data_IF_924832243675
#
_entry.id   IF_924832243675
#
_cell.length_a   1.000
_cell.length_b   1.000
_cell.length_c   1.000
_cell.angle_alpha   90.00
_cell.angle_beta   90.00
_cell.angle_gamma   90.00
#
_symmetry.space_group_name_H-M   'P 1'
#
loop_
_entity.id
_entity.type
_entity.pdbx_description
1 polymer ?
#
# COMPACT_ATOMS: atom_id res chain seq x y z
N UNK A 1 22.92 2.90 2.68
CA UNK A 1 21.66 2.94 1.86
C UNK A 1 22.36 4.18 1.15
N UNK A 2 21.95 3.93 -0.18
CA UNK A 2 22.30 5.55 -0.96
C UNK A 2 20.75 6.36 -0.70
N UNK A 3 21.47 7.38 -0.11
CA UNK A 3 19.95 8.31 0.54
C UNK A 3 20.06 9.38 -0.40
N UNK A 4 20.42 9.99 -1.55
CA UNK A 4 20.54 10.58 -3.05
C UNK A 4 18.60 10.98 -3.10
N UNK A 5 17.94 9.98 -2.78
CA UNK A 5 16.71 9.59 -3.61
C UNK A 5 15.73 10.03 -2.13
N UNK A 6 15.92 10.29 -0.99
CA UNK A 6 15.42 10.68 0.11
C UNK A 6 15.40 11.85 1.01
N UNK A 7 14.11 12.09 0.95
CA UNK A 7 14.59 13.54 1.82
C UNK A 7 13.78 13.67 3.27
N UNK A 8 14.20 14.17 4.33
CA UNK A 8 13.42 14.26 5.29
C UNK A 8 12.89 15.49 5.92
N UNK A 9 11.81 15.52 6.65
CA UNK A 9 11.04 16.69 7.04
C UNK A 9 10.23 16.42 8.79
N UNK A 10 11.94 17.03 9.20
CA UNK A 10 11.87 17.09 10.54
C UNK A 10 10.18 17.56 10.89
N UNK A 11 9.61 18.42 10.51
CA UNK A 11 8.28 19.25 11.56
C UNK A 11 7.49 17.89 11.29
N UNK A 12 7.32 17.08 10.41
CA UNK A 12 6.39 16.39 10.47
C UNK A 12 6.81 14.67 10.70
N UNK A 13 7.69 14.21 10.80
CA UNK A 13 8.44 13.22 10.57
C UNK A 13 8.24 12.39 9.69
N UNK A 14 8.77 12.93 8.12
CA UNK A 14 7.98 12.47 7.07
C UNK A 14 9.44 12.09 6.16
N UNK A 15 9.46 11.40 5.67
CA UNK A 15 10.38 10.95 3.89
C UNK A 15 9.41 10.89 3.24
N UNK A 16 10.28 11.75 2.57
CA UNK A 16 10.29 12.17 1.03
C UNK A 16 11.36 11.36 -0.46
N UNK A 17 10.35 10.35 -0.53
CA UNK A 17 11.57 9.37 -1.48
C UNK A 17 11.15 10.06 -2.88
N UNK A 18 11.92 10.90 -3.78
CA UNK A 18 11.76 11.02 -5.14
C UNK A 18 11.07 10.68 -5.77
N UNK A 19 10.47 10.93 -7.19
CA UNK A 19 10.08 10.25 -8.18
C UNK A 19 11.06 9.18 -9.10
N UNK A 20 10.73 7.88 -9.94
CA UNK A 20 11.90 6.77 -10.15
C UNK A 20 13.01 6.59 -9.13
N UNK A 21 12.56 6.42 -8.23
CA UNK A 21 13.61 6.19 -7.16
C UNK A 21 14.03 4.71 -7.01
N UNK A 22 15.25 3.69 -7.14
CA UNK A 22 14.95 2.44 -7.09
C UNK A 22 16.23 1.82 -5.53
N UNK A 23 15.48 0.92 -4.82
CA UNK A 23 16.10 0.58 -3.51
C UNK A 23 15.84 -1.04 -4.12
N UNK A 24 17.50 -1.92 -3.48
CA UNK A 24 17.52 -2.96 -3.59
C UNK A 24 18.01 -3.60 -2.66
N UNK A 25 17.57 -3.09 -1.56
CA UNK A 25 17.72 -3.32 -0.20
C UNK A 25 16.31 -3.17 0.63
N UNK A 26 15.96 -3.71 1.56
CA UNK A 26 14.54 -3.06 2.79
C UNK A 26 14.52 -2.13 2.88
N UNK A 27 13.69 -1.01 2.95
CA UNK A 27 13.32 0.05 3.10
C UNK A 27 13.16 -0.39 4.33
N UNK A 28 13.37 0.63 5.67
CA UNK A 28 12.70 0.66 6.59
C UNK A 28 12.87 1.89 7.87
N UNK A 29 11.61 2.81 7.82
CA UNK A 29 11.50 3.99 8.51
C UNK A 29 11.08 4.26 9.28
N UNK A 30 11.04 4.78 10.51
CA UNK A 30 10.28 4.89 11.48
C UNK A 30 9.54 6.43 11.69
N UNK A 31 8.98 6.71 10.89
CA UNK A 31 8.00 8.03 10.33
C UNK A 31 7.29 7.99 9.37
N UNK A 32 6.28 8.81 9.23
CA UNK A 32 6.10 8.63 7.82
C UNK A 32 6.91 8.72 6.40
N UNK A 33 6.13 8.04 4.84
CA UNK A 33 6.78 8.14 3.73
C UNK A 33 6.02 8.72 2.79
N UNK A 34 5.88 9.41 2.22
CA UNK A 34 5.62 9.76 1.09
C UNK A 34 6.30 9.67 -0.04
N UNK A 35 5.64 8.75 -1.39
CA UNK A 35 6.62 8.26 -2.51
C UNK A 35 6.25 8.61 -3.17
N UNK A 36 7.48 9.24 -4.24
CA UNK A 36 7.04 9.67 -5.76
C UNK A 36 6.43 8.45 -6.61
N UNK A 37 6.29 8.77 -7.68
CA UNK A 37 5.90 8.30 -9.07
C UNK A 37 6.77 7.57 -9.30
N UNK A 38 6.36 6.38 -10.00
CA UNK A 38 7.27 4.62 -10.18
C UNK A 38 8.41 4.71 -9.65
N UNK A 39 8.43 4.74 -8.55
CA UNK A 39 9.38 3.73 -7.37
C UNK A 39 9.41 2.39 -7.81
N UNK A 40 10.92 1.92 -7.53
CA UNK A 40 10.79 0.56 -7.30
C UNK A 40 11.47 0.04 -6.41
N UNK A 41 11.24 -0.98 -4.97
CA UNK A 41 11.26 -1.56 -4.02
C UNK A 41 11.54 -3.19 -4.52
N UNK A 42 12.87 -3.55 -4.15
CA UNK A 42 13.12 -5.09 -5.15
C UNK A 42 12.82 -5.95 -3.89
N UNK A 43 12.48 -5.47 -2.81
CA UNK A 43 12.70 -6.25 -1.31
C UNK A 43 11.36 -5.60 -0.40
N UNK A 44 11.58 -5.43 1.01
CA UNK A 44 10.24 -5.22 1.75
C UNK A 44 10.44 -4.09 2.39
N UNK A 45 9.10 -3.15 2.40
CA UNK A 45 8.95 -1.51 2.32
C UNK A 45 8.35 -1.35 3.69
N UNK A 46 9.30 -1.23 4.63
CA UNK A 46 8.46 -1.24 6.21
C UNK A 46 8.76 0.28 6.74
N UNK A 47 7.11 0.48 7.44
CA UNK A 47 7.05 2.47 7.36
C UNK A 47 6.46 1.95 8.92
N UNK A 48 7.06 2.79 9.78
CA UNK A 48 6.13 2.68 11.23
C UNK A 48 5.10 3.79 11.35
N UNK A 49 5.65 4.70 10.62
CA UNK A 49 3.80 5.38 10.24
C UNK A 49 2.86 5.08 8.81
N UNK A 50 2.29 6.39 8.61
CA UNK A 50 1.74 6.74 6.95
C UNK A 50 2.40 6.11 5.81
N UNK A 51 1.87 5.63 5.05
CA UNK A 51 2.55 5.54 3.98
C UNK A 51 1.72 5.89 2.90
N UNK A 52 2.21 6.35 2.05
CA UNK A 52 1.39 6.97 0.57
C UNK A 52 2.13 6.56 -0.45
N UNK A 53 2.01 5.70 -1.40
CA UNK A 53 2.71 5.07 -2.45
C UNK A 53 2.77 5.30 -3.64
N UNK A 54 3.13 6.25 -4.34
CA UNK A 54 2.77 6.99 -5.36
C UNK A 54 2.76 5.97 -6.80
N UNK A 55 2.03 6.33 -7.74
CA UNK A 55 1.03 5.97 -8.98
C UNK A 55 2.66 5.05 -9.36
N UNK A 56 2.37 3.99 -10.36
CA UNK A 56 3.13 2.76 -10.93
C UNK A 56 3.83 2.42 -10.26
N UNK A 57 4.04 2.48 -9.25
CA UNK A 57 5.13 1.87 -8.11
C UNK A 57 5.31 0.55 -8.34
N UNK A 58 6.50 0.09 -8.18
CA UNK A 58 6.29 -1.54 -7.68
C UNK A 58 6.83 -2.02 -6.63
N UNK A 59 6.36 -2.82 -5.14
CA UNK A 59 7.24 -3.46 -4.60
C UNK A 59 7.03 -4.89 -4.39
N UNK A 60 8.39 -5.58 -4.68
CA UNK A 60 8.37 -7.20 -4.60
C UNK A 60 8.56 -7.66 -3.32
N UNK A 61 8.59 -7.11 -2.47
CA UNK A 61 8.58 -7.81 -1.28
C UNK A 61 6.96 -7.41 -0.35
N UNK A 62 7.31 -7.39 1.07
CA UNK A 62 5.95 -7.34 1.65
C UNK A 62 6.23 -5.80 1.86
N UNK A 63 5.05 -5.21 1.85
CA UNK A 63 4.64 -4.01 2.55
C UNK A 63 4.39 -3.69 4.16
N UNK A 64 4.92 -3.29 5.01
CA UNK A 64 3.96 -2.54 6.23
C UNK A 64 3.58 -1.51 6.74
N UNK A 65 2.85 -1.05 6.88
CA UNK A 65 2.72 0.93 7.28
C UNK A 65 1.12 0.59 8.50
N UNK A 66 1.22 1.87 9.25
CA UNK A 66 0.41 1.98 10.24
C UNK A 66 -0.70 1.95 9.60
N UNK A 67 -1.02 3.04 8.59
CA UNK A 67 -2.05 3.50 7.96
C UNK A 67 -0.87 3.56 6.35
N UNK A 68 -2.11 3.78 5.37
CA UNK A 68 -1.23 3.29 3.69
C UNK A 68 -2.48 3.66 2.74
N UNK A 69 -2.00 4.90 2.11
CA UNK A 69 -2.72 4.60 0.51
C UNK A 69 -1.50 4.21 -0.59
N UNK A 70 -2.36 3.25 -1.19
CA UNK A 70 -1.47 3.00 -2.24
C UNK A 70 -1.89 3.39 -3.56
N UNK A 71 -1.82 3.88 -3.98
CA UNK A 71 -1.82 4.96 -5.47
C UNK A 71 -2.04 4.29 -6.78
N UNK A 72 -2.58 4.85 -7.60
CA UNK A 72 -3.30 3.93 -9.05
C UNK A 72 -2.21 3.25 -9.55
N UNK A 73 -2.40 2.02 -10.25
CA UNK A 73 -1.74 1.11 -11.25
C UNK A 73 -0.33 0.62 -10.17
N UNK A 74 -0.05 0.62 -9.04
CA UNK A 74 0.89 -0.21 -7.89
C UNK A 74 0.93 -1.33 -8.27
N UNK A 75 1.60 -2.14 -8.33
CA UNK A 75 1.92 -3.64 -8.15
C UNK A 75 2.39 -3.92 -6.93
N UNK A 76 2.00 -4.92 -6.16
CA UNK A 76 2.54 -5.57 -4.95
C UNK A 76 3.04 -6.96 -5.11
N UNK A 77 3.73 -7.40 -4.72
CA UNK A 77 3.96 -8.49 -5.24
C UNK A 77 4.03 -9.56 -4.03
N UNK A 78 4.50 -9.29 -2.87
CA UNK A 78 3.97 -9.43 -1.41
C UNK A 78 2.72 -9.28 -0.80
N UNK A 79 2.88 -9.15 0.54
CA UNK A 79 1.28 -9.11 1.21
C UNK A 79 1.61 -7.49 1.83
N UNK A 80 0.33 -6.97 1.75
CA UNK A 80 0.13 -5.84 2.81
C UNK A 80 -0.48 -6.19 3.88
N UNK A 81 0.33 -5.66 4.57
CA UNK A 81 -0.06 -5.58 6.49
C UNK A 81 -0.51 -4.26 6.79
N UNK A 82 -1.50 -3.57 7.35
CA UNK A 82 -1.79 -2.20 7.30
C UNK A 82 -2.31 -2.42 9.02
N UNK A 83 -1.90 -1.41 9.68
CA UNK A 83 -2.18 -1.51 11.36
C UNK A 83 -3.51 -1.31 11.43
N UNK A 84 -4.00 0.06 10.99
CA UNK A 84 -5.10 1.16 10.65
C UNK A 84 -6.13 1.26 9.01
N UNK A 85 -5.94 1.73 8.63
CA UNK A 85 -6.72 2.11 7.48
C UNK A 85 -6.03 1.50 5.97
N UNK A 86 -6.81 1.31 4.92
CA UNK A 86 -5.60 1.15 3.88
C UNK A 86 -6.79 1.65 2.32
N UNK A 87 -6.00 2.26 1.54
CA UNK A 87 -6.62 3.02 0.47
C UNK A 87 -6.08 2.59 -0.05
N UNK A 88 -6.56 1.56 -1.77
CA UNK A 88 -6.30 0.64 -2.92
C UNK A 88 -6.75 2.12 -3.89
N UNK A 89 -6.64 2.71 -4.44
CA UNK A 89 -6.52 3.23 -5.68
C UNK A 89 -6.71 2.75 -6.88
N UNK A 90 -7.09 3.05 -8.09
CA UNK A 90 -7.53 2.23 -9.36
C UNK A 90 -6.33 1.48 -9.79
N UNK A 91 -7.18 0.52 -10.17
CA UNK A 91 -5.57 -0.55 -10.90
C UNK A 91 -4.76 -1.20 -10.24
N UNK A 92 -4.76 -1.35 -8.76
CA UNK A 92 -4.04 -1.40 -7.64
C UNK A 92 -3.98 -2.87 -7.95
N UNK A 93 -2.72 -4.07 -8.38
CA UNK A 93 -2.45 -5.15 -8.27
C UNK A 93 -1.44 -5.82 -7.04
N UNK A 94 -2.25 -6.16 -5.69
CA UNK A 94 -1.55 -7.35 -4.86
C UNK A 94 -1.67 -8.63 -5.33
N UNK A 95 -0.17 -9.19 -5.45
CA UNK A 95 -0.78 -10.79 -5.72
C UNK A 95 -0.76 -11.71 -4.63
N UNK A 96 -0.21 -11.17 -3.42
CA UNK A 96 -0.41 -11.43 -2.77
C UNK A 96 -1.76 -11.11 -1.52
N UNK A 97 -1.32 -10.82 0.16
CA UNK A 97 -2.93 -10.84 0.74
C UNK A 97 -2.79 -9.42 0.95
N UNK A 98 -4.01 -8.33 1.25
CA UNK A 98 -4.05 -7.46 1.63
C UNK A 98 -4.89 -7.48 3.28
N UNK A 99 -4.09 -6.93 4.49
CA UNK A 99 -4.97 -7.14 5.35
C UNK A 99 -4.80 -5.86 6.33
N UNK A 100 -6.08 -5.11 6.63
CA UNK A 100 -5.67 -4.08 7.95
C UNK A 100 -6.88 -4.07 8.93
N UNK A 101 -6.53 -3.49 10.21
CA UNK A 101 -6.68 -3.73 11.27
C UNK A 101 -8.14 -2.50 11.57
N UNK A 102 -8.65 -1.78 10.02
CA UNK A 102 -9.61 -0.84 10.44
C UNK A 102 -10.00 -1.45 9.15
N UNK A 103 -10.26 -0.25 8.63
CA UNK A 103 -11.27 0.00 7.47
C UNK A 103 -9.96 -0.16 5.49
N UNK A 104 -10.88 -1.04 4.89
CA UNK A 104 -10.37 -0.99 3.40
C UNK A 104 -11.22 -0.32 2.38
N UNK A 105 -10.48 0.17 1.83
CA UNK A 105 -11.61 0.95 0.33
C UNK A 105 -10.48 -0.01 -0.55
N UNK A 106 -11.27 -0.03 -1.73
CA UNK A 106 -10.72 -0.80 -2.96
C UNK A 106 -11.25 -0.43 -3.80
N UNK A 107 -10.54 0.53 -5.11
CA UNK A 107 -11.46 1.01 -5.83
C UNK A 107 -11.03 0.18 -7.17
N UNK A 108 -12.10 0.97 -8.23
CA UNK A 108 -12.34 0.00 -9.18
C UNK A 108 -10.51 -0.43 -9.86
N UNK A 109 -10.62 -1.54 -10.53
CA UNK A 109 -9.84 -2.34 -11.57
C UNK A 109 -8.59 -2.65 -10.42
N UNK A 110 -8.74 -2.97 -9.25
CA UNK A 110 -7.70 -3.95 -8.40
C UNK A 110 -8.30 -5.22 -8.35
N UNK A 111 -6.92 -5.58 -8.25
CA UNK A 111 -7.15 -7.07 -8.07
C UNK A 111 -6.22 -7.73 -6.77
N UNK A 112 -7.01 -8.72 -6.07
CA UNK A 112 -5.74 -8.91 -4.64
C UNK A 112 -6.72 -10.24 -4.82
N UNK A 113 -5.02 -11.17 -4.29
CA UNK A 113 -5.18 -12.32 -4.43
C UNK A 113 -6.23 -12.76 -2.74
N UNK A 114 -5.87 -11.82 -1.34
CA UNK A 114 -6.69 -12.52 -0.06
C UNK A 114 -6.81 -11.22 0.60
N UNK A 115 -8.54 -11.00 1.06
CA UNK A 115 -8.69 -9.78 1.89
C UNK A 115 -8.89 -9.99 3.22
N UNK A 116 -8.61 -9.18 4.04
CA UNK A 116 -9.03 -9.34 5.15
C UNK A 116 -9.13 -7.85 6.12
N UNK A 117 -10.23 -7.09 6.45
CA UNK A 117 -10.63 -5.74 7.18
C UNK A 117 -10.81 -6.43 8.52
N UNK A 118 -10.79 -5.53 9.75
CA UNK A 118 -11.30 -6.29 11.23
C UNK A 118 -12.56 -5.02 10.91
N UNK A 119 -13.10 -3.78 10.41
CA UNK A 119 -13.86 -3.57 10.64
C UNK A 119 -14.97 -3.52 9.19
N UNK A 120 -14.32 -2.64 8.21
CA UNK A 120 -15.55 -2.61 6.96
C UNK A 120 -13.93 -3.28 5.63
N UNK A 121 -14.71 -3.94 5.04
CA UNK A 121 -14.15 -4.10 3.46
C UNK A 121 -14.82 -3.27 2.37
N UNK A 122 -14.77 -1.92 2.32
CA UNK A 122 -15.32 -1.35 1.38
C UNK A 122 -14.90 -1.67 -0.45
N UNK A 123 -15.53 -2.06 -1.48
CA UNK A 123 -15.55 -2.63 -3.03
C UNK A 123 -16.60 -1.40 -3.60
N UNK A 124 -15.44 -0.58 -4.73
CA UNK A 124 -16.00 0.04 -5.41
C UNK A 124 -15.56 -0.07 -6.97
N UNK A 125 -17.11 -0.53 -8.03
CA UNK A 125 -16.97 -0.76 -8.90
C UNK A 125 -16.39 -2.09 -9.37
N UNK A 126 -15.62 -2.91 -10.47
CA UNK A 126 -15.19 -4.08 -10.47
C UNK A 126 -13.58 -4.15 -10.19
N UNK A 127 -14.11 -4.99 -9.06
CA UNK A 127 -12.83 -5.08 -8.23
C UNK A 127 -12.58 -6.50 -8.13
N UNK A 128 -11.26 -7.11 -8.43
CA UNK A 128 -11.38 -8.65 -8.52
C UNK A 128 -10.16 -9.20 -7.19
N UNK A 129 -11.42 -10.22 -6.15
CA UNK A 129 -10.32 -10.37 -4.94
C UNK A 129 -11.05 -12.14 -4.81
N UNK A 130 -9.57 -12.82 -4.75
CA UNK A 130 -9.96 -13.70 -4.95
C UNK A 130 -10.20 -15.06 -3.78
N UNK A 131 -9.60 -14.61 -2.75
CA UNK A 131 -10.76 -14.82 -1.00
C UNK A 131 -10.55 -13.57 -0.31
N UNK A 132 -11.75 -13.92 0.39
CA UNK A 132 -11.96 -12.88 1.66
C UNK A 132 -11.86 -13.50 3.03
N UNK A 133 -11.47 -13.04 4.02
CA UNK A 133 -11.60 -13.68 5.56
C UNK A 133 -12.76 -13.68 5.84
N UNK A 134 -13.17 -14.76 6.27
CA UNK A 134 -14.59 -15.22 6.71
C UNK A 134 -14.94 -14.34 8.61
N UNK A 135 -16.51 -13.37 8.81
CA UNK A 135 -16.02 -12.58 9.14
C UNK A 135 -15.82 -11.22 8.65
N UNK A 136 -15.19 -10.71 7.69
CA UNK A 136 -14.85 -9.40 7.35
C UNK A 136 -16.45 -9.00 6.97
N UNK A 137 -16.72 -7.69 7.17
CA UNK A 137 -17.70 -7.06 6.65
C UNK A 137 -17.59 -6.57 5.47
N UNK A 138 -18.24 -7.11 4.74
CA UNK A 138 -18.11 -6.28 2.90
C UNK A 138 -19.27 -5.29 2.37
N UNK A 139 -19.15 -4.05 1.98
CA UNK A 139 -19.98 -3.39 1.59
C UNK A 139 -19.51 -3.04 -0.24
N UNK A 140 -20.23 -3.20 -1.79
CA UNK A 140 -20.21 -3.14 -2.78
C UNK A 140 -20.93 -1.86 -2.84
N UNK A 141 -20.34 -1.23 -3.86
CA UNK A 141 -20.70 0.15 -4.20
C UNK A 141 -20.49 0.30 -5.49
N UNK A 142 -21.80 0.31 -6.80
CA UNK A 142 -21.36 0.73 -7.84
C UNK A 142 -20.94 1.88 -8.10
N UNK A 143 -20.11 2.21 -9.60
CA UNK A 143 -19.47 3.34 -10.13
C UNK A 143 -20.91 4.16 -10.53
#
# INVERSE_FOLDING_TARGET
MNTEFIKYHPGSNTYIIQKKAYFENSVLLKGNLIVGASCNFWQELRVEGNLELGKNSLVKGDVQAHNAIIGPHCEIRGSLQVDKDLTLMDDVDIAGSATCGGQMLVRPGCSVGFVKAETLLELVGKVSIKDIEAGTKVIVRSE
#
